data_IF_190578305084
#
_entry.id   IF_190578305084
#
_cell.length_a   1.000
_cell.length_b   1.000
_cell.length_c   1.000
_cell.angle_alpha   90.00
_cell.angle_beta   90.00
_cell.angle_gamma   90.00
#
_symmetry.space_group_name_H-M   'P 1'
#
loop_
_entity.id
_entity.type
_entity.pdbx_description
1 polymer ?
#
# COMPACT_ATOMS: atom_id res chain seq x y z
N UNK A 1 -12.04 3.47 -4.25
CA UNK A 1 -13.53 3.20 -2.49
C UNK A 1 -12.95 1.84 -2.24
N UNK A 2 -12.88 2.11 -0.77
CA UNK A 2 -11.90 0.56 -0.15
C UNK A 2 -13.16 -0.06 0.82
N UNK A 3 -13.54 -0.95 0.63
CA UNK A 3 -14.43 -1.56 1.95
C UNK A 3 -14.09 -3.15 2.49
N UNK A 4 -13.96 -3.39 3.82
CA UNK A 4 -13.26 -4.56 4.17
C UNK A 4 -14.94 -4.91 4.82
N UNK A 5 -14.81 -6.31 4.78
CA UNK A 5 -15.83 -7.25 5.09
C UNK A 5 -15.78 -8.11 6.26
N UNK A 6 -15.98 -8.36 7.42
CA UNK A 6 -16.10 -9.19 8.39
C UNK A 6 -16.76 -10.66 7.98
N UNK A 7 -16.18 -11.24 7.96
CA UNK A 7 -17.44 -12.66 7.86
C UNK A 7 -16.99 -13.84 8.81
N UNK A 8 -17.99 -14.25 9.51
CA UNK A 8 -17.87 -15.05 10.48
C UNK A 8 -18.74 -16.35 10.37
N UNK A 9 -17.70 -16.99 9.13
CA UNK A 9 -17.50 -18.44 9.25
C UNK A 9 -16.34 -19.36 8.40
N UNK A 10 -16.03 -20.34 8.67
CA UNK A 10 -14.37 -20.94 8.59
C UNK A 10 -14.38 -21.75 7.25
N UNK A 11 -13.56 -21.40 6.48
CA UNK A 11 -11.83 -22.34 6.40
C UNK A 11 -11.23 -21.80 5.65
N UNK A 12 -9.51 -22.25 5.67
CA UNK A 12 -8.53 -21.40 5.49
C UNK A 12 -8.84 -21.16 3.80
N UNK A 13 -9.21 -20.40 3.34
CA UNK A 13 -8.99 -19.61 1.75
C UNK A 13 -8.00 -18.07 1.90
N UNK A 14 -7.28 -18.13 0.96
CA UNK A 14 -6.50 -16.89 0.43
C UNK A 14 -6.91 -15.51 1.12
N UNK A 15 -5.99 -15.02 1.33
CA UNK A 15 -6.29 -13.56 1.71
C UNK A 15 -6.51 -12.88 0.46
N UNK A 16 -7.95 -12.99 -0.20
CA UNK A 16 -7.94 -12.29 -1.61
C UNK A 16 -7.86 -10.73 -1.78
N UNK A 17 -7.27 -10.37 -2.74
CA UNK A 17 -6.87 -9.11 -2.46
C UNK A 17 -7.24 -8.20 -3.90
N UNK A 18 -8.75 -8.15 -4.32
CA UNK A 18 -8.83 -7.70 -5.54
C UNK A 18 -8.52 -6.39 -5.70
N UNK A 19 -7.47 -5.92 -7.20
CA UNK A 19 -7.14 -4.81 -7.10
C UNK A 19 -7.67 -4.76 -8.30
N UNK A 20 -8.61 -3.21 -9.00
CA UNK A 20 -9.51 -2.91 -9.90
C UNK A 20 -9.00 -2.18 -10.78
N UNK A 21 -8.57 -2.30 -11.81
CA UNK A 21 -8.75 -0.92 -12.79
C UNK A 21 -9.55 -0.79 -13.68
N UNK A 22 -10.52 0.67 -13.59
CA UNK A 22 -11.08 1.03 -14.56
C UNK A 22 -10.32 1.42 -15.53
N UNK A 23 -10.32 0.66 -16.69
CA UNK A 23 -9.67 1.46 -17.87
C UNK A 23 -10.28 0.93 -19.35
N UNK A 24 -11.13 1.26 -20.00
CA UNK A 24 -11.06 1.44 -21.06
C UNK A 24 -12.13 2.66 -21.61
N UNK A 25 -12.04 3.00 -22.69
CA UNK A 25 -12.43 4.35 -23.43
C UNK A 25 -14.00 4.32 -24.02
N UNK A 26 -14.84 2.91 -23.83
CA UNK A 26 -15.48 2.62 -24.15
C UNK A 26 -16.97 2.68 -22.77
N UNK A 27 -16.33 3.03 -21.57
CA UNK A 27 -16.95 2.77 -20.27
C UNK A 27 -17.96 1.57 -20.21
N UNK A 28 -17.34 0.32 -20.84
CA UNK A 28 -17.39 -0.82 -20.32
C UNK A 28 -16.25 -1.24 -19.10
N UNK A 29 -17.44 -1.81 -17.88
CA UNK A 29 -16.37 -2.85 -17.17
C UNK A 29 -15.75 -3.92 -17.47
N UNK A 30 -14.38 -4.03 -17.83
CA UNK A 30 -13.86 -5.70 -18.21
C UNK A 30 -13.00 -5.47 -16.98
N UNK A 31 -13.35 -7.21 -16.57
CA UNK A 31 -12.34 -7.65 -15.31
C UNK A 31 -10.99 -8.33 -15.73
N UNK A 32 -9.75 -7.61 -15.98
CA UNK A 32 -8.80 -8.53 -16.48
C UNK A 32 -7.57 -8.26 -15.30
N UNK A 33 -7.96 -9.21 -14.11
CA UNK A 33 -6.50 -9.11 -13.17
C UNK A 33 -5.21 -9.87 -14.26
N UNK A 34 -4.55 -9.01 -14.63
CA UNK A 34 -3.13 -9.26 -15.21
C UNK A 34 -2.03 -10.25 -13.96
N UNK A 35 -0.85 -10.19 -14.36
CA UNK A 35 -0.09 -11.17 -13.60
C UNK A 35 0.68 -9.87 -12.72
N UNK A 36 0.55 -8.75 -13.60
CA UNK A 36 1.22 -7.51 -12.63
C UNK A 36 0.36 -7.02 -11.57
N UNK A 37 -1.07 -7.45 -11.58
CA UNK A 37 -2.46 -6.85 -10.79
C UNK A 37 -1.91 -7.77 -9.15
N UNK A 38 -1.69 -9.42 -9.92
CA UNK A 38 -1.93 -10.21 -8.86
C UNK A 38 -0.36 -9.96 -7.60
N UNK A 39 0.49 -9.30 -8.52
CA UNK A 39 1.71 -9.50 -8.12
C UNK A 39 1.86 -8.08 -7.07
N UNK A 40 1.07 -7.42 -7.35
CA UNK A 40 1.00 -5.98 -6.38
C UNK A 40 -0.16 -6.89 -5.28
N UNK A 41 -1.27 -7.79 -5.85
CA UNK A 41 -2.00 -7.78 -4.78
C UNK A 41 -1.32 -8.66 -3.94
N UNK A 42 -0.49 -9.41 -4.06
CA UNK A 42 0.66 -10.59 -3.17
C UNK A 42 1.63 -9.48 -2.29
N UNK A 43 1.91 -8.20 -2.86
CA UNK A 43 2.44 -7.27 -1.85
C UNK A 43 1.93 -6.21 -0.69
N UNK A 44 0.01 -6.21 -1.10
CA UNK A 44 -0.29 -5.81 0.17
C UNK A 44 -0.66 -7.03 0.66
N UNK A 45 -1.18 -7.82 0.19
CA UNK A 45 -1.32 -9.18 1.42
C UNK A 45 -0.51 -9.02 2.31
N UNK A 46 0.79 -9.40 1.89
CA UNK A 46 2.37 -10.07 2.83
C UNK A 46 2.17 -8.65 3.62
N UNK A 47 2.25 -7.58 3.18
CA UNK A 47 1.91 -6.60 4.03
C UNK A 47 0.76 -6.32 5.42
N UNK A 48 -0.30 -6.30 4.70
CA UNK A 48 -1.70 -6.92 5.61
C UNK A 48 -1.09 -8.10 6.55
N UNK A 49 -0.71 -8.95 6.50
CA UNK A 49 -0.95 -10.33 7.35
C UNK A 49 0.67 -9.77 8.02
N UNK A 50 1.99 -9.29 7.51
CA UNK A 50 2.60 -9.02 8.45
C UNK A 50 2.36 -7.83 9.49
N UNK A 51 1.23 -6.96 9.85
CA UNK A 51 0.90 -6.02 10.68
C UNK A 51 -0.58 -6.44 11.33
N UNK A 52 -0.95 -7.47 10.83
CA UNK A 52 -2.61 -7.92 11.21
C UNK A 52 -1.98 -8.78 12.92
N UNK A 53 -2.47 -8.91 13.99
CA UNK A 53 -2.91 -9.79 14.25
C UNK A 53 -3.70 -11.30 14.45
N UNK A 54 -3.58 -11.74 13.50
CA UNK A 54 -4.54 -12.66 12.96
C UNK A 54 -4.54 -13.72 14.17
N UNK A 55 -3.69 -14.03 15.34
CA UNK A 55 -3.68 -15.19 16.05
C UNK A 55 -5.18 -14.79 16.91
N UNK A 56 -5.71 -13.17 16.82
CA UNK A 56 -6.72 -12.83 18.32
C UNK A 56 -8.10 -13.67 17.12
N UNK A 57 -8.19 -13.58 15.82
CA UNK A 57 -9.26 -14.22 15.15
C UNK A 57 -9.03 -15.42 14.23
N UNK A 58 -8.78 -16.66 14.96
CA UNK A 58 -8.91 -18.35 14.41
C UNK A 58 -9.84 -18.78 13.62
N UNK A 59 -11.19 -18.03 13.34
CA UNK A 59 -12.14 -18.09 12.89
C UNK A 59 -13.00 -17.31 11.86
N UNK A 60 -12.18 -16.21 11.53
CA UNK A 60 -12.56 -15.14 10.56
C UNK A 60 -11.71 -15.11 9.39
N UNK A 61 -12.87 -14.89 8.43
CA UNK A 61 -12.14 -14.50 6.86
C UNK A 61 -11.93 -12.76 7.06
N UNK A 62 -10.76 -12.19 6.50
CA UNK A 62 -10.53 -10.93 6.42
C UNK A 62 -10.94 -10.58 4.68
N UNK A 63 -11.73 -9.87 4.08
CA UNK A 63 -11.46 -9.46 2.73
C UNK A 63 -11.16 -8.27 2.46
N UNK A 64 -10.19 -7.68 1.68
CA UNK A 64 -9.55 -6.61 1.90
C UNK A 64 -10.18 -6.14 -0.25
N UNK A 65 -10.80 -5.00 -0.24
CA UNK A 65 -11.23 -4.98 -1.44
C UNK A 65 -10.53 -3.52 -1.86
N UNK A 66 -9.55 -3.67 -3.09
CA UNK A 66 -9.20 -2.26 -3.20
C UNK A 66 -9.23 -1.87 -5.15
N UNK A 67 -10.56 -0.96 -4.96
CA UNK A 67 -10.55 -0.20 -6.54
C UNK A 67 -10.24 0.65 -6.25
N UNK A 68 -9.05 0.75 -7.80
CA UNK A 68 -8.44 1.99 -8.47
C UNK A 68 -9.46 2.74 -9.02
N UNK A 69 -9.61 4.08 -8.47
CA UNK A 69 -10.53 5.28 -9.48
C UNK A 69 -9.94 6.41 -10.92
N UNK A 70 -8.70 6.12 -10.08
CA UNK A 70 -7.45 6.87 -10.95
C UNK A 70 -5.86 6.66 -10.65
N UNK A 71 -5.37 5.98 -11.95
CA UNK A 71 -3.80 6.42 -11.99
C UNK A 71 -2.86 7.42 -11.96
N UNK A 72 -2.45 7.89 -11.26
CA UNK A 72 -1.38 8.98 -11.63
C UNK A 72 0.18 8.41 -11.02
N UNK A 73 0.04 7.73 -10.82
CA UNK A 73 1.76 6.78 -10.43
C UNK A 73 1.54 6.69 -8.82
N UNK A 74 2.79 5.67 -8.73
CA UNK A 74 3.10 5.02 -7.27
C UNK A 74 1.37 4.10 -6.67
N UNK A 75 0.88 3.52 -7.69
CA UNK A 75 0.06 3.20 -7.35
C UNK A 75 0.25 2.13 -5.81
N UNK A 76 1.20 1.05 -6.16
CA UNK A 76 1.40 0.35 -5.43
C UNK A 76 0.87 0.82 -3.66
N UNK A 77 2.17 2.43 -3.35
CA UNK A 77 2.03 3.00 -2.11
C UNK A 77 0.80 3.26 -1.72
N UNK A 78 0.31 3.28 -2.81
CA UNK A 78 -1.56 4.39 -2.45
C UNK A 78 -1.83 3.04 -2.47
N UNK A 79 -2.00 2.31 -2.56
CA UNK A 79 -2.96 0.52 -2.54
C UNK A 79 -2.58 0.56 -0.85
N UNK A 80 -1.21 0.47 -0.27
CA UNK A 80 -0.57 0.21 0.81
C UNK A 80 -1.28 1.27 1.74
N UNK A 81 -1.39 2.38 1.45
CA UNK A 81 -1.88 3.53 2.40
C UNK A 81 -3.29 3.48 2.39
N UNK A 82 -3.97 3.36 1.12
CA UNK A 82 -5.65 2.94 1.76
C UNK A 82 -5.77 1.71 2.07
N UNK A 83 -5.10 0.77 2.00
CA UNK A 83 -5.09 -0.65 3.07
C UNK A 83 -5.46 -0.41 4.53
N UNK A 84 -4.45 0.57 5.00
CA UNK A 84 -3.95 0.47 5.82
C UNK A 84 -4.70 1.38 6.54
N UNK A 85 -5.28 2.20 6.69
CA UNK A 85 -6.69 3.16 6.82
C UNK A 85 -7.99 2.88 6.62
N UNK A 86 -8.33 1.83 5.70
CA UNK A 86 -9.35 0.73 6.05
C UNK A 86 -9.31 -0.32 6.74
N UNK A 87 -7.86 -1.14 7.21
CA UNK A 87 -7.89 -1.82 8.40
C UNK A 87 -8.15 -1.19 9.58
N UNK A 88 -7.60 0.18 10.15
CA UNK A 88 -7.63 1.17 11.04
C UNK A 88 -8.92 1.72 11.11
N UNK A 89 -10.04 2.09 9.69
CA UNK A 89 -11.59 2.59 10.71
C UNK A 89 -12.01 0.94 10.22
N UNK A 90 -11.67 -0.46 9.78
CA UNK A 90 -12.49 -1.27 10.48
C UNK A 90 -12.29 -1.94 11.90
N UNK A 91 -11.31 -1.14 12.65
CA UNK A 91 -11.14 -1.20 13.88
C UNK A 91 -10.51 -2.76 14.08
N UNK A 92 -9.42 -3.00 13.41
CA UNK A 92 -8.97 -4.25 13.34
C UNK A 92 -7.96 -4.20 14.23
N UNK A 93 -7.04 -5.37 15.18
CA UNK A 93 -6.27 -5.51 16.05
C UNK A 93 -4.81 -5.53 15.23
N UNK A 94 -4.29 -4.54 15.06
CA UNK A 94 -2.91 -4.33 14.18
C UNK A 94 -1.80 -4.48 15.21
N UNK A 95 -0.85 -4.82 15.27
CA UNK A 95 0.30 -5.23 16.14
C UNK A 95 1.59 -3.80 15.40
N UNK A 96 1.14 -2.88 14.74
CA UNK A 96 1.77 -1.99 13.88
C UNK A 96 0.89 -0.90 13.11
N UNK A 97 0.60 0.35 12.53
CA UNK A 97 0.64 0.79 11.47
C UNK A 97 1.32 0.54 10.37
N UNK A 98 1.31 0.51 8.94
CA UNK A 98 2.14 0.87 8.11
C UNK A 98 1.87 1.67 7.11
N UNK A 99 2.89 2.17 6.20
CA UNK A 99 2.60 2.75 5.14
C UNK A 99 3.61 2.91 3.92
N UNK A 100 2.66 2.93 2.62
CA UNK A 100 3.81 2.52 1.38
C UNK A 100 4.60 3.90 1.47
N UNK A 101 5.46 3.88 0.38
CA UNK A 101 6.24 5.22 -0.22
C UNK A 101 6.96 4.58 -1.14
N UNK A 102 6.42 5.28 -2.53
CA UNK A 102 7.29 4.98 -3.40
C UNK A 102 8.18 6.10 -4.06
N UNK A 103 9.78 5.71 -4.74
CA UNK A 103 10.88 6.60 -4.87
C UNK A 103 11.10 6.12 -6.41
N UNK A 104 11.28 6.98 -6.96
CA UNK A 104 11.93 7.02 -7.91
C UNK A 104 13.18 7.72 -8.59
N UNK A 105 13.87 6.54 -9.12
CA UNK A 105 15.45 7.68 -9.52
C UNK A 105 15.76 7.74 -11.04
N UNK A 106 16.19 9.05 -11.25
CA UNK A 106 15.71 9.49 -12.23
C UNK A 106 17.68 9.26 -13.02
N UNK A 107 17.36 9.60 -14.39
CA UNK A 107 18.53 9.50 -15.30
C UNK A 107 19.99 10.12 -14.44
N UNK A 108 19.26 11.08 -13.71
CA UNK A 108 20.46 11.63 -13.10
C UNK A 108 21.32 11.23 -12.13
N UNK A 109 20.24 10.46 -11.48
CA UNK A 109 20.70 9.31 -9.73
C UNK A 109 19.93 10.56 -8.86
N UNK A 110 18.77 11.56 -9.03
CA UNK A 110 17.81 12.02 -8.33
C UNK A 110 17.38 11.38 -7.92
N UNK A 111 16.56 11.00 -6.65
CA UNK A 111 16.45 10.57 -5.72
C UNK A 111 14.23 11.72 -5.35
N UNK A 112 13.35 10.82 -6.41
CA UNK A 112 11.84 11.44 -6.34
C UNK A 112 11.31 10.64 -5.56
N UNK A 113 10.46 11.35 -4.60
CA UNK A 113 9.64 10.88 -3.60
C UNK A 113 8.47 10.67 -4.14
N UNK A 114 7.01 9.95 -4.30
CA UNK A 114 5.64 10.40 -4.84
C UNK A 114 5.61 10.38 -6.31
N UNK A 115 6.57 9.39 -7.24
CA UNK A 115 6.46 10.22 -8.10
C UNK A 115 5.45 10.17 -9.08
N UNK A 116 4.65 11.40 -10.43
CA UNK A 116 3.82 10.98 -10.77
C UNK A 116 3.93 9.84 -11.95
N UNK A 117 2.87 9.38 -12.51
CA UNK A 117 3.10 8.55 -13.91
C UNK A 117 3.53 9.17 -14.79
N UNK A 118 3.56 10.34 -15.44
CA UNK A 118 5.29 10.87 -16.14
C UNK A 118 6.65 10.88 -15.76
N UNK A 119 6.65 10.79 -14.47
CA UNK A 119 8.15 10.73 -13.92
C UNK A 119 8.62 9.38 -13.40
N UNK A 120 7.47 8.32 -13.16
CA UNK A 120 8.08 7.09 -13.15
C UNK A 120 7.98 6.53 -14.29
N UNK A 121 7.84 6.70 -15.79
CA UNK A 121 8.63 6.43 -16.88
C UNK A 121 9.47 7.27 -17.60
N UNK A 122 9.89 8.32 -17.09
CA UNK A 122 11.43 9.06 -17.43
C UNK A 122 12.09 8.13 -16.40
N UNK A 123 12.03 7.49 -15.15
CA UNK A 123 12.82 7.18 -14.35
C UNK A 123 13.74 5.95 -14.75
N UNK A 124 14.97 5.82 -14.52
CA UNK A 124 15.60 4.67 -14.53
C UNK A 124 15.09 3.97 -13.35
N UNK A 125 14.85 3.93 -12.45
CA UNK A 125 14.75 3.09 -11.38
C UNK A 125 13.12 3.52 -10.79
N UNK A 126 12.25 2.44 -9.90
CA UNK A 126 11.32 2.48 -8.90
C UNK A 126 11.60 1.59 -8.02
N UNK A 127 11.22 2.09 -7.14
CA UNK A 127 11.26 1.30 -5.25
C UNK A 127 9.96 1.80 -5.10
N UNK A 128 9.37 0.86 -4.25
CA UNK A 128 8.19 0.64 -3.52
C UNK A 128 8.44 -0.20 -2.02
N UNK A 129 8.37 0.90 -0.47
CA UNK A 129 8.60 0.27 0.19
C UNK A 129 7.40 0.44 1.40
N UNK A 130 7.11 -0.93 1.88
CA UNK A 130 6.19 -0.16 2.87
C UNK A 130 7.11 -0.48 4.84
N UNK A 131 6.94 0.83 5.28
CA UNK A 131 7.34 1.15 6.38
C UNK A 131 6.61 0.98 7.55
N UNK A 132 7.03 0.18 8.85
CA UNK A 132 6.15 0.29 9.76
C UNK A 132 6.32 1.37 10.64
N UNK A 133 5.51 1.94 11.66
CA UNK A 133 5.31 2.89 12.28
C UNK A 133 5.48 2.78 13.75
N UNK A 134 6.20 1.49 13.65
CA UNK A 134 6.92 1.51 15.43
C UNK A 134 8.45 2.06 15.84
N UNK A 135 8.87 0.63 14.48
CA UNK A 135 10.59 0.53 14.39
C UNK A 135 10.92 1.37 13.20
N UNK A 136 10.12 2.12 12.19
CA UNK A 136 10.88 2.18 11.02
C UNK A 136 11.31 1.19 10.25
N UNK A 137 10.87 0.17 10.49
CA UNK A 137 11.43 -1.19 9.77
C UNK A 137 10.90 -1.29 8.32
N UNK A 138 11.69 -2.18 7.39
CA UNK A 138 10.84 -1.97 6.13
C UNK A 138 10.07 -3.49 6.05
N UNK A 139 8.77 -3.25 6.03
CA UNK A 139 7.82 -4.87 5.94
C UNK A 139 8.01 -5.38 4.68
N UNK A 140 8.15 -4.75 3.48
CA UNK A 140 7.75 -5.07 1.99
C UNK A 140 8.56 -4.11 1.27
N UNK A 141 10.06 -4.54 -0.03
CA UNK A 141 10.28 -3.39 -0.91
C UNK A 141 9.72 -4.17 -2.34
N UNK A 142 9.30 -3.25 -3.23
CA UNK A 142 9.21 -3.82 -4.41
C UNK A 142 10.05 -3.18 -5.24
N UNK A 143 10.79 -3.48 -6.21
CA UNK A 143 11.92 -2.75 -6.77
C UNK A 143 11.90 -2.82 -8.16
N UNK A 144 12.15 -1.76 -9.06
CA UNK A 144 12.54 -2.01 -10.71
C UNK A 144 13.21 -1.15 -11.01
N UNK A 145 13.64 -1.83 -12.40
CA UNK A 145 15.36 -0.91 -13.22
C UNK A 145 16.78 -1.08 -12.60
N UNK A 146 17.33 -0.29 -12.81
CA UNK A 146 18.66 -0.50 -11.98
C UNK A 146 18.72 0.52 -11.62
N UNK A 147 19.63 0.41 -10.25
CA UNK A 147 20.34 0.90 -9.47
C UNK A 147 21.50 -0.01 -8.60
N UNK A 148 22.01 1.23 -7.86
CA UNK A 148 23.04 0.98 -7.08
C UNK A 148 22.94 0.45 -5.68
N UNK A 149 23.01 -0.36 -4.92
CA UNK A 149 23.38 -0.06 -3.44
C UNK A 149 23.17 0.93 -2.50
N UNK A 150 24.08 1.77 -2.99
CA UNK A 150 24.01 2.93 -2.36
C UNK A 150 22.73 3.97 -2.46
N UNK A 151 22.25 3.72 -4.17
CA UNK A 151 20.93 4.34 -3.98
C UNK A 151 20.06 3.44 -3.25
N UNK A 152 19.94 2.23 -3.40
CA UNK A 152 18.72 1.67 -2.44
C UNK A 152 18.86 2.85 -0.78
N UNK A 153 19.74 2.32 -0.31
CA UNK A 153 20.24 2.60 0.65
C UNK A 153 19.34 4.29 0.86
N UNK A 154 19.95 4.55 0.16
CA UNK A 154 19.34 6.41 0.02
C UNK A 154 17.88 6.25 0.52
N UNK A 155 17.38 5.45 -0.78
CA UNK A 155 15.74 5.62 -0.83
C UNK A 155 15.12 4.93 0.15
N UNK A 156 16.21 4.19 1.02
CA UNK A 156 15.28 3.40 2.50
C UNK A 156 15.10 4.63 3.26
N UNK A 157 16.20 5.11 3.50
CA UNK A 157 16.75 6.05 4.06
C UNK A 157 15.40 7.81 3.75
N UNK A 158 15.37 8.01 2.99
CA UNK A 158 14.24 8.75 2.46
C UNK A 158 12.37 8.45 2.91
N UNK A 159 12.51 7.13 2.01
CA UNK A 159 11.20 6.43 2.63
C UNK A 159 10.97 6.59 3.80
N UNK A 160 12.13 6.30 5.03
CA UNK A 160 11.82 6.46 6.57
C UNK A 160 11.40 7.66 7.14
N UNK A 161 12.39 8.84 6.36
CA UNK A 161 11.73 10.12 6.36
C UNK A 161 10.22 10.30 5.82
N UNK A 162 10.19 10.31 5.19
CA UNK A 162 8.94 10.25 4.32
C UNK A 162 7.62 9.86 5.56
N UNK A 163 8.08 8.53 5.51
CA UNK A 163 6.63 8.33 6.43
C UNK A 163 6.09 8.54 7.43
N UNK A 164 7.32 9.36 8.35
CA UNK A 164 6.81 10.02 9.85
C UNK A 164 6.11 10.84 9.39
N UNK A 165 5.88 11.75 8.62
CA UNK A 165 5.12 12.51 7.99
C UNK A 165 3.43 11.54 7.26
N UNK A 166 3.40 10.40 6.74
CA UNK A 166 2.57 9.75 6.51
C UNK A 166 1.80 9.29 7.77
N UNK A 167 2.55 8.85 8.72
CA UNK A 167 1.75 8.41 9.88
C UNK A 167 1.22 9.81 11.06
N UNK A 168 2.09 10.92 10.61
CA UNK A 168 1.52 12.02 11.31
C UNK A 168 0.02 12.39 10.56
N UNK A 169 -0.06 12.16 9.49
CA UNK A 169 -1.25 12.22 8.68
C UNK A 169 -2.39 11.90 8.72
N UNK A 170 -2.09 10.49 9.22
CA UNK A 170 -3.01 9.37 9.27
C UNK A 170 -3.65 9.64 10.65
N UNK A 171 -2.99 9.88 11.87
CA UNK A 171 -3.15 10.45 13.01
C UNK A 171 -4.23 11.75 13.22
N UNK A 172 -3.81 12.38 12.34
CA UNK A 172 -5.00 14.01 12.23
C UNK A 172 -5.85 13.57 11.79
N UNK A 173 -5.84 12.98 10.45
CA UNK A 173 -7.25 12.19 9.65
C UNK A 173 -8.00 11.77 10.66
N UNK A 174 -7.83 10.59 11.66
CA UNK A 174 -8.56 9.82 12.38
C UNK A 174 -9.37 10.55 13.43
N UNK A 175 -8.22 11.44 14.55
CA UNK A 175 -8.45 12.64 14.90
C UNK A 175 -9.73 13.18 14.80
N UNK A 176 -9.48 13.85 13.38
CA UNK A 176 -10.35 14.57 12.73
C UNK A 176 -11.65 14.38 12.49
N UNK A 177 -11.51 12.81 12.22
CA UNK A 177 -13.37 12.15 11.77
C UNK A 177 -14.03 12.00 13.10
N UNK A 178 -13.26 11.47 14.07
CA UNK A 178 -13.62 11.04 15.83
C UNK A 178 -13.68 12.34 16.88
N UNK A 179 -13.05 13.20 16.49
CA UNK A 179 -13.36 14.53 17.05
C UNK A 179 -15.02 15.01 16.70
N UNK A 180 -15.62 15.03 15.83
CA UNK A 180 -17.19 15.29 15.19
C UNK A 180 -18.11 14.09 16.16
N UNK A 181 -17.58 13.06 16.70
CA UNK A 181 -18.39 11.89 16.95
C UNK A 181 -18.91 11.77 18.40
N UNK A 182 -17.92 12.49 19.21
CA UNK A 182 -17.58 13.06 20.85
C UNK A 182 -18.32 13.90 21.16
#
# INVERSE_FOLDING_TARGET
MMEVCGSSNVTMREFGCEQSLLSRPDGSASFIQGVRERSQEQCVRETCEASLLLSLHPRSSLTLILQVLHDDGSLLSCSLNAACMALMDAGLPMSCLFCGVTCAIDADGQIITDPTAAQEKESRALMTFAIDSKECRVLMSDTKGSFSVNELQQCIAVSQKASQKIFQFYRDSVSRRYSKNL
#
